data_IF_879181897372
#
_entry.id   IF_879181897372
#
_cell.length_a   1.000
_cell.length_b   1.000
_cell.length_c   1.000
_cell.angle_alpha   90.00
_cell.angle_beta   90.00
_cell.angle_gamma   90.00
#
_symmetry.space_group_name_H-M   'P 1'
#
loop_
_entity.id
_entity.type
_entity.pdbx_description
1 polymer ?
#
# COMPACT_ATOMS: atom_id res chain seq x y z
N UNK A 1 41.30 4.45 -43.35
CA UNK A 1 40.97 5.13 -43.13
C UNK A 1 39.92 5.09 -42.21
N UNK A 2 39.62 5.33 -40.83
CA UNK A 2 38.46 4.91 -39.96
C UNK A 2 37.58 5.60 -40.33
N UNK A 3 36.57 4.48 -40.02
CA UNK A 3 35.03 4.92 -40.12
C UNK A 3 33.97 4.14 -39.00
N UNK A 4 34.16 4.61 -37.57
CA UNK A 4 33.62 3.58 -36.39
C UNK A 4 32.40 3.27 -36.43
N UNK A 5 31.93 2.42 -35.99
CA UNK A 5 30.49 1.98 -36.28
C UNK A 5 30.11 2.33 -34.73
N UNK A 6 29.24 3.79 -34.46
CA UNK A 6 28.46 4.25 -33.33
C UNK A 6 27.56 3.14 -32.91
N UNK A 7 27.47 2.33 -32.25
CA UNK A 7 27.29 1.42 -30.80
C UNK A 7 26.35 2.41 -30.04
N UNK A 8 25.07 2.36 -30.43
CA UNK A 8 24.07 3.21 -30.22
C UNK A 8 23.55 2.55 -28.40
N UNK A 9 24.25 2.62 -27.25
CA UNK A 9 23.67 2.34 -26.26
C UNK A 9 22.89 2.25 -26.02
N UNK A 10 21.62 2.09 -25.85
CA UNK A 10 20.11 2.03 -26.12
C UNK A 10 20.30 2.06 -24.25
N UNK A 11 20.27 3.65 -22.95
CA UNK A 11 20.05 3.12 -21.77
C UNK A 11 18.73 2.98 -21.63
N UNK A 12 18.64 1.37 -21.35
CA UNK A 12 17.67 1.23 -20.22
C UNK A 12 17.38 1.42 -19.21
N UNK A 13 16.68 2.84 -19.16
CA UNK A 13 16.39 3.54 -17.78
C UNK A 13 15.32 1.90 -17.11
N UNK A 14 15.88 1.67 -16.27
CA UNK A 14 15.06 1.06 -15.31
C UNK A 14 14.54 1.96 -14.34
N UNK A 15 13.50 1.95 -15.08
CA UNK A 15 12.33 2.83 -14.09
C UNK A 15 12.43 1.93 -12.82
N UNK A 16 13.28 2.77 -11.63
CA UNK A 16 13.17 2.18 -10.40
C UNK A 16 11.32 2.56 -9.72
N UNK A 17 10.71 1.88 -9.72
CA UNK A 17 9.41 1.62 -9.03
C UNK A 17 9.72 2.58 -7.63
N UNK A 18 9.04 3.73 -7.77
CA UNK A 18 9.37 4.29 -6.43
C UNK A 18 9.29 3.38 -5.14
N UNK A 19 9.69 3.49 -4.32
CA UNK A 19 10.07 2.71 -3.42
C UNK A 19 8.18 2.96 -2.63
N UNK A 20 7.35 1.65 -2.43
CA UNK A 20 6.60 1.70 -2.30
C UNK A 20 6.71 2.31 -0.28
N UNK A 21 7.10 3.03 -0.32
CA UNK A 21 7.07 3.85 1.58
C UNK A 21 5.69 3.82 1.91
N UNK A 22 4.81 3.84 3.06
CA UNK A 22 4.10 3.47 3.51
C UNK A 22 3.16 4.30 2.96
N UNK A 23 2.21 4.06 1.83
CA UNK A 23 1.60 5.11 1.65
C UNK A 23 0.80 5.65 2.27
N UNK A 24 0.57 6.93 2.58
CA UNK A 24 -0.40 7.40 3.94
C UNK A 24 -1.82 7.44 3.50
N UNK A 25 -2.11 6.65 4.43
CA UNK A 25 -3.58 6.30 4.10
C UNK A 25 -4.30 6.49 5.32
N UNK A 26 -5.26 7.25 5.17
CA UNK A 26 -6.08 7.40 6.14
C UNK A 26 -7.67 7.01 6.29
N UNK A 27 -8.30 6.58 7.06
CA UNK A 27 -9.55 5.93 7.39
C UNK A 27 -10.16 7.30 8.21
N UNK A 28 -11.45 6.99 7.58
CA UNK A 28 -12.24 8.30 8.10
C UNK A 28 -13.72 7.66 8.97
N UNK A 29 -14.37 5.89 8.51
CA UNK A 29 -15.27 5.49 9.27
C UNK A 29 -16.13 5.07 7.74
N UNK A 30 -17.18 4.39 8.40
CA UNK A 30 -17.97 3.50 7.77
C UNK A 30 -18.71 4.41 6.66
N UNK A 31 -19.12 4.44 5.77
CA UNK A 31 -19.97 5.08 4.64
C UNK A 31 -21.38 4.64 5.39
N UNK A 32 -22.17 6.21 5.68
CA UNK A 32 -23.33 6.04 5.80
C UNK A 32 -24.50 5.52 5.34
N UNK A 33 -24.79 4.52 5.52
CA UNK A 33 -26.34 4.09 4.96
C UNK A 33 -25.70 2.92 3.97
N UNK A 34 -24.52 2.49 3.80
CA UNK A 34 -23.60 1.25 2.99
C UNK A 34 -23.16 0.18 3.92
N UNK A 35 -23.79 -0.60 4.25
CA UNK A 35 -23.01 -1.39 5.17
C UNK A 35 -21.99 -2.13 4.76
N UNK A 36 -20.87 -2.00 5.53
CA UNK A 36 -19.45 -2.92 5.06
C UNK A 36 -18.53 -2.07 4.17
N UNK A 37 -18.86 -0.43 4.07
CA UNK A 37 -17.95 0.33 2.90
C UNK A 37 -17.61 0.93 4.17
N UNK A 38 -16.00 1.70 3.86
CA UNK A 38 -15.41 2.44 4.39
C UNK A 38 -14.95 3.65 3.87
N UNK A 39 -15.01 4.61 4.18
CA UNK A 39 -14.41 5.97 3.43
C UNK A 39 -12.85 5.89 3.91
N UNK A 40 -11.68 5.86 2.77
CA UNK A 40 -10.34 6.59 2.95
C UNK A 40 -9.84 7.96 1.93
N UNK A 41 -8.72 8.22 2.27
CA UNK A 41 -7.95 8.78 1.52
C UNK A 41 -6.32 8.13 1.83
N UNK A 42 -5.89 8.04 0.32
CA UNK A 42 -4.99 8.44 0.28
C UNK A 42 -4.32 9.06 -0.83
N UNK A 43 -3.42 10.15 -0.72
CA UNK A 43 -2.70 10.98 -1.39
C UNK A 43 -3.66 12.35 -1.87
N UNK A 44 -4.76 12.62 -1.18
CA UNK A 44 -5.63 13.64 -1.15
C UNK A 44 -6.43 13.31 -1.91
N UNK A 45 -6.54 11.94 -2.42
CA UNK A 45 -7.80 11.26 -3.33
C UNK A 45 -8.84 10.69 -2.29
N UNK A 46 -10.06 10.59 -2.49
CA UNK A 46 -10.64 9.62 -1.84
C UNK A 46 -11.64 8.59 -2.80
N UNK A 47 -11.59 7.55 -1.19
CA UNK A 47 -12.29 6.69 -2.35
C UNK A 47 -13.20 5.59 -1.59
N UNK A 48 -14.43 4.64 -1.80
CA UNK A 48 -14.98 3.94 -0.56
C UNK A 48 -14.41 2.54 -1.08
N UNK A 49 -13.86 1.69 0.06
CA UNK A 49 -13.67 0.47 -0.11
C UNK A 49 -14.65 -0.39 0.97
N UNK A 50 -14.87 -1.72 0.38
CA UNK A 50 -15.15 -3.13 1.24
C UNK A 50 -14.77 -4.16 1.65
N UNK A 51 -14.61 -4.70 2.23
CA UNK A 51 -13.90 -6.14 2.06
C UNK A 51 -13.70 -6.91 1.13
N UNK A 52 -12.96 -7.41 0.84
CA UNK A 52 -12.23 -8.09 -0.46
C UNK A 52 -11.94 -7.20 -1.17
N UNK A 53 -11.81 -5.46 -1.51
CA UNK A 53 -11.28 -4.73 -2.42
C UNK A 53 -10.13 -5.03 -2.11
N UNK A 54 -8.88 -4.55 -3.40
CA UNK A 54 -7.60 -4.27 -3.22
C UNK A 54 -7.13 -2.76 -2.94
N UNK A 55 -6.01 -2.48 -2.60
CA UNK A 55 -6.22 -0.85 -1.73
C UNK A 55 -4.62 -0.99 -2.36
N UNK A 56 -3.81 -0.35 -3.94
CA UNK A 56 -2.71 -0.48 -4.08
C UNK A 56 -1.98 -0.13 -3.60
N UNK A 57 -0.81 -0.85 -2.99
CA UNK A 57 0.32 -0.40 -2.31
C UNK A 57 -0.22 -1.08 -0.79
N UNK A 58 -0.96 -1.17 -0.33
CA UNK A 58 -1.16 -1.54 0.81
C UNK A 58 -1.41 -2.69 1.17
N UNK A 59 -2.26 -3.59 0.43
CA UNK A 59 -3.39 -5.06 0.65
C UNK A 59 -5.07 -4.87 0.21
N UNK A 60 -4.83 -6.11 0.65
CA UNK A 60 -6.42 -6.49 0.29
C UNK A 60 -7.61 -6.12 2.04
N UNK A 61 -8.46 -5.23 1.63
CA UNK A 61 -9.09 -5.16 2.86
C UNK A 61 -9.84 -6.66 3.64
N UNK A 62 -9.84 -6.50 4.71
CA UNK A 62 -10.45 -7.99 5.45
C UNK A 62 -11.47 -7.62 6.31
N UNK A 63 -12.14 -6.46 6.87
CA UNK A 63 -12.67 -5.76 7.61
C UNK A 63 -12.90 -4.56 7.57
N UNK A 64 -13.94 -3.93 7.69
CA UNK A 64 -14.72 -2.48 7.74
C UNK A 64 -15.78 -2.43 9.20
N UNK A 65 -14.82 -2.02 10.29
CA UNK A 65 -15.53 -1.45 11.26
C UNK A 65 -15.30 -0.11 11.84
N UNK A 66 -16.22 0.73 12.15
CA UNK A 66 -16.64 2.15 12.06
C UNK A 66 -15.10 2.82 12.90
N UNK A 67 -14.42 1.73 14.19
CA UNK A 67 -13.13 2.58 14.10
C UNK A 67 -11.97 2.11 13.78
N UNK A 68 -11.99 0.85 13.37
CA UNK A 68 -11.03 0.65 12.17
C UNK A 68 -11.42 -0.30 10.80
N UNK A 69 -10.01 0.09 9.64
CA UNK A 69 -9.86 -0.31 8.76
C UNK A 69 -9.07 -1.99 8.81
N UNK A 70 -9.30 -3.11 8.52
CA UNK A 70 -7.94 -3.82 8.58
C UNK A 70 -8.04 -4.44 7.18
N UNK A 71 -6.87 -4.17 7.05
CA UNK A 71 -5.89 -5.05 5.87
C UNK A 71 -4.90 -5.55 6.11
N UNK A 72 -4.67 -6.74 4.48
CA UNK A 72 -4.14 -7.83 4.54
C UNK A 72 -3.22 -7.75 3.17
N UNK A 73 -1.68 -7.82 3.43
CA UNK A 73 -1.28 -7.86 2.77
C UNK A 73 -0.27 -9.33 2.48
N UNK A 74 -0.02 -9.60 1.14
CA UNK A 74 1.15 -10.53 1.54
C UNK A 74 2.81 -9.81 0.93
N UNK A 75 3.91 -10.51 1.52
CA UNK A 75 5.21 -9.64 1.27
C UNK A 75 5.29 -10.19 -0.26
N UNK A 76 6.16 -8.88 -0.72
CA UNK A 76 7.33 -9.60 -1.65
C UNK A 76 8.03 -10.58 -1.37
N UNK A 77 8.84 -11.28 -2.51
CA UNK A 77 10.24 -12.21 -1.84
C UNK A 77 11.65 -10.85 -2.00
N UNK A 78 11.45 -9.49 -2.12
CA UNK A 78 12.26 -8.24 -1.78
C UNK A 78 11.97 -8.50 -0.50
N UNK A 79 10.73 -8.00 -0.48
CA UNK A 79 10.45 -7.73 1.29
C UNK A 79 10.87 -9.03 2.57
N UNK A 80 10.45 -9.76 2.27
CA UNK A 80 10.54 -10.75 2.95
C UNK A 80 12.61 -10.76 2.92
N UNK A 81 13.71 -10.80 1.94
CA UNK A 81 14.64 -10.55 1.77
C UNK A 81 15.49 -9.24 2.72
N UNK A 82 14.63 -8.25 2.55
CA UNK A 82 15.08 -7.26 3.31
C UNK A 82 14.82 -7.29 4.80
N UNK A 83 13.51 -8.13 5.29
CA UNK A 83 13.45 -8.44 6.56
C UNK A 83 14.44 -9.42 6.80
N UNK A 84 14.94 -10.49 6.31
CA UNK A 84 15.92 -11.14 6.50
C UNK A 84 17.37 -10.61 6.54
N UNK A 85 17.79 -9.43 6.09
CA UNK A 85 19.39 -8.97 5.86
C UNK A 85 18.54 -8.07 7.21
N UNK A 86 17.30 -7.75 7.66
CA UNK A 86 17.60 -7.12 8.68
C UNK A 86 17.80 -7.42 10.09
N UNK A 87 17.74 -9.01 10.38
CA UNK A 87 17.61 -9.70 11.07
C UNK A 87 16.06 -9.95 11.52
N UNK A 88 15.10 -9.67 10.95
CA UNK A 88 13.49 -9.34 11.52
C UNK A 88 13.13 -10.65 11.21
N UNK A 89 12.17 -11.17 12.22
CA UNK A 89 11.17 -12.36 11.51
C UNK A 89 10.65 -12.14 9.95
N UNK A 90 10.86 -13.44 9.20
CA UNK A 90 10.26 -13.37 7.95
C UNK A 90 8.42 -13.76 7.86
N UNK A 91 7.70 -12.98 7.37
CA UNK A 91 6.41 -13.36 7.44
C UNK A 91 5.90 -13.35 6.18
N UNK A 92 4.85 -14.46 5.85
CA UNK A 92 4.71 -13.92 4.61
C UNK A 92 3.58 -12.74 4.00
N UNK A 93 2.84 -12.83 5.41
CA UNK A 93 1.49 -11.66 5.56
C UNK A 93 1.97 -11.05 6.59
N UNK A 94 1.68 -9.67 6.19
CA UNK A 94 1.22 -8.53 7.05
C UNK A 94 -0.25 -8.26 7.34
N UNK A 95 -0.97 -8.08 8.19
CA UNK A 95 -1.97 -7.27 9.04
C UNK A 95 -1.52 -5.78 9.17
N UNK A 96 -2.34 -4.89 8.84
CA UNK A 96 -2.30 -3.43 8.73
C UNK A 96 -3.22 -2.96 9.88
N UNK A 97 -3.77 -2.72 11.12
CA UNK A 97 -5.12 -1.63 11.25
C UNK A 97 -4.98 -0.46 11.21
N UNK A 98 -5.58 0.07 10.15
CA UNK A 98 -5.91 1.56 10.27
C UNK A 98 -6.88 1.94 11.01
N UNK A 99 -6.43 3.02 12.19
CA UNK A 99 -7.49 3.62 13.03
C UNK A 99 -8.57 5.05 12.10
N UNK A 100 -9.95 4.82 12.81
CA UNK A 100 -10.44 6.05 12.01
C UNK A 100 -10.37 7.23 12.59
N UNK A 101 -9.37 7.95 11.89
CA UNK A 101 -9.25 9.50 12.33
C UNK A 101 -10.21 10.52 12.83
N UNK A 102 -11.08 10.24 12.51
CA UNK A 102 -12.57 11.35 12.99
C UNK A 102 -12.52 10.84 14.58
N UNK A 103 -12.32 9.61 14.91
CA UNK A 103 -12.45 9.55 16.28
C UNK A 103 -11.24 10.04 17.20
N UNK A 104 -10.26 10.21 16.46
CA UNK A 104 -8.93 10.87 17.23
C UNK A 104 -9.31 12.63 17.47
N UNK A 105 -9.78 12.95 16.50
CA UNK A 105 -9.76 14.20 16.61
C UNK A 105 -11.23 15.18 17.04
N UNK A 106 -12.14 14.08 17.40
CA UNK A 106 -13.55 14.10 18.47
C UNK A 106 -13.78 14.30 19.66
N UNK A 107 -11.87 14.30 20.16
CA UNK A 107 -12.13 14.56 21.94
C UNK A 107 -11.68 16.21 22.49
#
# INVERSE_FOLDING_TARGET
>A
MNAIRLLTVAATALLAAPPLGAQELHYWGQVTGVERRGWIERQGQHADVGEGDEIPGVGVVQEVRDDVLVVRRTLTDDEKQRLRVQGQEVVDVKVSIVPNLWRRVGR
#
